data_IF_510565056090
#
_entry.id   IF_510565056090
#
_cell.length_a   1.000
_cell.length_b   1.000
_cell.length_c   1.000
_cell.angle_alpha   90.00
_cell.angle_beta   90.00
_cell.angle_gamma   90.00
#
_symmetry.space_group_name_H-M   'P 1'
#
loop_
_entity.id
_entity.type
_entity.pdbx_description
1 polymer ?
#
# COMPACT_ATOMS: atom_id res chain seq x y z
N UNK A 1 39.35 7.11 -35.35
CA UNK A 1 38.51 5.87 -35.36
C UNK A 1 38.57 5.03 -33.82
N UNK A 2 40.00 4.85 -33.41
CA UNK A 2 40.21 4.16 -32.02
C UNK A 2 39.03 4.40 -30.78
N UNK A 3 39.09 6.20 -30.29
CA UNK A 3 37.90 6.74 -29.44
C UNK A 3 36.27 6.34 -29.93
N UNK A 4 36.48 5.97 -31.08
CA UNK A 4 34.72 5.43 -31.32
C UNK A 4 34.49 4.05 -30.42
N UNK A 5 35.45 3.21 -31.05
CA UNK A 5 35.60 1.48 -30.56
C UNK A 5 35.65 1.50 -29.24
N UNK A 6 36.58 2.87 -28.36
CA UNK A 6 36.84 2.26 -27.10
C UNK A 6 35.32 2.62 -26.61
N UNK A 7 34.51 3.84 -26.82
CA UNK A 7 33.41 4.18 -26.48
C UNK A 7 32.11 3.16 -26.21
N UNK A 8 32.29 2.46 -27.66
CA UNK A 8 31.00 1.56 -28.02
C UNK A 8 30.89 -0.11 -26.70
N UNK A 9 32.80 0.14 -26.66
CA UNK A 9 32.64 -0.96 -26.06
C UNK A 9 32.74 -1.15 -24.00
N UNK A 10 32.63 0.24 -24.02
CA UNK A 10 32.46 0.70 -22.92
C UNK A 10 30.89 0.72 -22.27
N UNK A 11 29.96 1.57 -23.57
CA UNK A 11 28.66 1.17 -23.44
C UNK A 11 27.88 -0.12 -22.98
N UNK A 12 29.04 -0.99 -24.19
CA UNK A 12 28.30 -2.70 -24.37
C UNK A 12 28.51 -3.29 -23.00
N UNK A 13 29.36 -3.38 -22.41
CA UNK A 13 29.72 -3.86 -20.73
C UNK A 13 29.48 -3.07 -20.17
N UNK A 14 28.90 -1.88 -19.70
CA UNK A 14 27.81 -1.09 -18.70
C UNK A 14 26.70 -1.63 -19.10
N UNK A 15 25.81 -2.10 -19.99
CA UNK A 15 24.62 -1.98 -20.57
C UNK A 15 24.64 -4.03 -20.22
N UNK A 16 25.75 -4.75 -20.07
CA UNK A 16 26.00 -6.14 -20.11
C UNK A 16 25.81 -6.10 -18.40
N UNK A 17 26.35 -5.47 -17.76
CA UNK A 17 26.39 -5.33 -16.56
C UNK A 17 25.25 -5.22 -15.55
N UNK A 18 24.69 -4.37 -16.11
CA UNK A 18 22.86 -3.53 -15.65
C UNK A 18 22.41 -4.62 -15.96
N UNK A 19 22.26 -5.78 -17.25
CA UNK A 19 21.76 -7.01 -17.54
C UNK A 19 22.18 -7.96 -16.76
N UNK A 20 22.96 -8.38 -15.82
CA UNK A 20 23.34 -8.95 -14.72
C UNK A 20 23.10 -8.49 -13.57
N UNK A 21 22.50 -7.40 -12.96
CA UNK A 21 21.72 -7.09 -11.74
C UNK A 21 20.56 -7.32 -11.64
N UNK A 22 20.32 -8.47 -10.36
CA UNK A 22 18.75 -9.22 -10.24
C UNK A 22 17.74 -7.99 -10.56
N UNK A 23 16.91 -8.17 -11.17
CA UNK A 23 15.72 -7.39 -11.28
C UNK A 23 15.05 -7.44 -9.83
N UNK A 24 14.68 -8.92 -9.79
CA UNK A 24 13.42 -9.12 -8.73
C UNK A 24 13.81 -8.91 -7.06
N UNK A 25 14.85 -7.51 -7.21
CA UNK A 25 15.08 -7.03 -5.53
C UNK A 25 14.22 -6.28 -5.16
N UNK A 26 12.79 -5.90 -6.21
CA UNK A 26 11.38 -5.10 -5.71
C UNK A 26 10.44 -5.97 -5.10
N UNK A 27 10.35 -6.96 -4.04
CA UNK A 27 9.92 -8.26 -3.84
C UNK A 27 9.38 -8.61 -2.47
N UNK A 28 10.19 -8.49 -1.71
CA UNK A 28 10.14 -7.88 1.07
C UNK A 28 8.94 -7.23 2.27
N UNK A 29 8.77 -6.15 1.85
CA UNK A 29 7.82 -5.35 2.94
C UNK A 29 5.92 -5.00 2.52
N UNK A 30 5.70 -6.01 0.94
CA UNK A 30 4.21 -6.04 0.43
C UNK A 30 3.78 -6.25 1.69
N UNK A 31 4.36 -7.59 2.19
CA UNK A 31 3.32 -8.15 3.84
C UNK A 31 4.34 -6.77 4.75
N UNK A 32 3.91 -5.85 4.94
CA UNK A 32 4.42 -5.00 6.09
C UNK A 32 3.75 -4.04 6.75
N UNK A 33 2.44 -3.80 7.79
CA UNK A 33 0.95 -3.04 7.71
C UNK A 33 1.59 -1.78 7.24
N UNK A 34 0.91 -1.37 6.92
CA UNK A 34 0.35 0.23 6.77
C UNK A 34 -0.07 0.68 7.77
N UNK A 35 -0.31 0.02 8.78
CA UNK A 35 -0.72 0.66 10.03
C UNK A 35 -1.11 -0.88 11.17
N UNK A 36 -0.82 -0.43 12.31
CA UNK A 36 -1.54 -1.93 13.23
C UNK A 36 -0.42 -3.00 13.02
N UNK A 37 -1.47 -4.21 12.76
CA UNK A 37 -1.47 -5.59 12.73
C UNK A 37 -2.53 -6.32 11.58
N UNK A 38 -3.47 -5.90 10.94
CA UNK A 38 -4.00 -5.93 9.83
C UNK A 38 -4.44 -4.92 8.82
N UNK A 39 -4.01 -3.43 9.07
CA UNK A 39 -4.33 -2.66 7.77
C UNK A 39 -2.77 -2.87 7.01
N UNK A 40 -3.34 -3.80 5.67
CA UNK A 40 -1.79 -3.56 4.47
C UNK A 40 -2.71 -4.56 3.80
N UNK A 41 -1.89 -4.46 2.63
CA UNK A 41 -2.58 -5.83 1.42
C UNK A 41 -1.67 -6.99 2.13
N UNK A 42 -2.52 -7.72 1.83
CA UNK A 42 -2.10 -9.83 2.14
C UNK A 42 -1.96 -10.20 3.60
N UNK A 43 -2.28 -8.58 5.23
CA UNK A 43 -2.88 -9.09 6.25
C UNK A 43 -3.80 -9.24 6.63
N UNK A 44 -3.49 -9.81 7.96
CA UNK A 44 -2.65 -10.37 8.32
C UNK A 44 -1.77 -11.31 7.69
N UNK A 45 -0.25 -11.56 7.48
CA UNK A 45 0.25 -11.96 6.79
C UNK A 45 0.58 -13.48 7.49
N UNK A 46 0.65 -13.67 8.44
CA UNK A 46 0.46 -14.73 9.35
C UNK A 46 -0.15 -15.49 10.49
N UNK A 47 0.44 -14.85 11.42
CA UNK A 47 -0.98 -15.13 12.99
C UNK A 47 -1.59 -14.03 13.32
N UNK A 48 -2.75 -14.05 12.96
CA UNK A 48 -3.73 -12.63 13.19
C UNK A 48 -3.70 -12.65 15.14
N UNK A 49 -3.23 -11.30 15.09
CA UNK A 49 -2.36 -10.62 16.46
C UNK A 49 -4.07 -9.66 16.62
N UNK A 50 -4.60 -9.73 17.94
CA UNK A 50 -5.69 -8.79 18.32
C UNK A 50 -4.95 -7.27 17.70
N UNK A 51 -6.15 -6.60 17.68
CA UNK A 51 -5.91 -5.26 16.79
C UNK A 51 -5.04 -3.99 17.64
N UNK A 52 -4.16 -3.45 17.39
CA UNK A 52 -3.71 -2.32 18.49
C UNK A 52 -4.74 -1.16 18.61
N UNK A 53 -5.68 -1.04 18.22
CA UNK A 53 -6.60 0.16 18.15
C UNK A 53 -7.54 -0.08 17.68
N UNK A 54 -8.20 1.25 17.68
CA UNK A 54 -9.76 0.76 16.88
C UNK A 54 -10.16 1.16 15.40
N UNK A 55 -8.54 1.82 14.80
CA UNK A 55 -8.88 2.01 13.55
C UNK A 55 -8.19 0.74 12.88
N UNK A 56 -6.80 -0.58 13.43
CA UNK A 56 -6.64 -1.50 13.15
C UNK A 56 -7.63 -2.48 13.26
N UNK A 57 -8.75 -1.95 14.20
CA UNK A 57 -9.86 -3.04 14.14
C UNK A 57 -10.61 -2.92 12.71
N UNK A 58 -10.50 -1.75 12.21
CA UNK A 58 -11.42 -1.19 11.12
C UNK A 58 -11.01 -1.91 10.03
N UNK A 59 -9.73 -1.95 9.75
CA UNK A 59 -8.96 -3.23 9.26
C UNK A 59 -9.20 -4.73 8.60
N UNK A 60 -9.36 -4.88 10.42
CA UNK A 60 -9.80 -6.60 10.63
C UNK A 60 -11.44 -6.57 10.32
N UNK A 61 -12.17 -5.70 10.27
CA UNK A 61 -13.44 -5.99 9.75
C UNK A 61 -13.11 -5.54 8.18
N UNK A 62 -12.49 -5.07 7.89
CA UNK A 62 -12.52 -5.08 6.06
C UNK A 62 -11.61 -6.43 5.62
N UNK A 63 -10.25 -7.29 5.53
CA UNK A 63 -10.16 -7.85 5.67
C UNK A 63 -11.17 -9.18 6.00
N UNK A 64 -11.54 -9.53 6.98
CA UNK A 64 -12.72 -10.01 7.20
C UNK A 64 -13.97 -10.41 6.38
N UNK A 65 -14.06 -9.16 5.72
CA UNK A 65 -15.45 -8.94 5.06
C UNK A 65 -14.83 -9.50 3.44
N UNK A 66 -13.88 -9.17 3.17
CA UNK A 66 -13.20 -8.84 2.04
C UNK A 66 -12.89 -10.55 1.37
N UNK A 67 -12.76 -11.55 2.72
CA UNK A 67 -12.53 -12.88 2.89
C UNK A 67 -14.19 -13.92 3.01
N UNK A 68 -15.02 -13.21 3.10
CA UNK A 68 -16.34 -13.70 2.86
C UNK A 68 -17.08 -13.52 1.59
N UNK A 69 -17.61 -14.40 0.82
CA UNK A 69 -18.91 -14.23 0.00
C UNK A 69 -19.16 -12.66 -0.18
N UNK A 70 -19.14 -11.55 0.31
CA UNK A 70 -19.62 -10.45 0.09
C UNK A 70 -18.86 -9.63 -1.12
N UNK A 71 -19.04 -9.16 -2.05
CA UNK A 71 -18.59 -7.96 -3.01
C UNK A 71 -18.36 -7.19 -2.32
N UNK A 72 -16.51 -7.21 -3.41
CA UNK A 72 -15.44 -6.35 -1.86
C UNK A 72 -16.42 -5.08 -2.09
N UNK A 73 -17.06 -4.20 -3.11
CA UNK A 73 -16.99 -3.14 -3.23
C UNK A 73 -17.96 -2.44 -2.52
N UNK A 74 -18.73 -3.70 -1.32
CA UNK A 74 -19.66 -3.19 -0.54
C UNK A 74 -18.90 -3.06 1.72
N UNK A 75 -17.49 -3.97 1.37
CA UNK A 75 -16.78 -4.04 2.36
C UNK A 75 -15.19 -2.76 2.04
N UNK A 76 -15.31 -2.30 1.08
CA UNK A 76 -14.50 -0.89 0.71
C UNK A 76 -15.35 0.03 0.80
N UNK A 77 -16.55 0.39 0.73
CA UNK A 77 -17.48 1.16 1.32
C UNK A 77 -17.64 1.27 2.74
N UNK A 78 -17.89 0.44 3.21
CA UNK A 78 -18.50 0.14 4.40
C UNK A 78 -16.98 0.83 5.61
N UNK A 79 -15.82 0.14 5.17
CA UNK A 79 -14.55 0.34 5.59
C UNK A 79 -14.37 1.89 5.44
N UNK A 80 -14.67 3.03 3.84
CA UNK A 80 -14.08 4.58 3.97
C UNK A 80 -15.07 4.77 4.83
N UNK A 81 -16.46 3.95 5.19
CA UNK A 81 -17.83 4.79 6.00
C UNK A 81 -16.97 4.88 7.56
N UNK A 82 -16.84 3.62 8.07
CA UNK A 82 -15.92 3.45 9.47
C UNK A 82 -14.55 4.17 9.62
N UNK A 83 -14.55 4.34 8.66
CA UNK A 83 -12.93 5.64 9.07
C UNK A 83 -13.10 6.96 9.15
N UNK A 84 -14.76 7.58 8.40
CA UNK A 84 -15.18 8.77 8.39
C UNK A 84 -15.46 8.79 9.79
N UNK A 85 -16.50 8.05 10.43
CA UNK A 85 -16.80 8.11 11.84
C UNK A 85 -15.80 7.90 12.61
N UNK A 86 -14.52 7.40 12.56
CA UNK A 86 -13.78 6.89 13.65
C UNK A 86 -12.86 8.06 13.58
N UNK A 87 -12.91 8.68 12.63
CA UNK A 87 -11.81 9.99 12.57
C UNK A 87 -12.97 11.42 13.22
N UNK A 88 -14.34 11.76 12.76
CA UNK A 88 -14.72 12.54 13.33
C UNK A 88 -14.97 12.11 14.83
N UNK A 89 -14.85 10.92 15.59
CA UNK A 89 -14.82 10.53 16.62
C UNK A 89 -13.85 10.98 17.25
N UNK A 90 -12.40 10.90 16.76
CA UNK A 90 -10.78 11.04 17.30
C UNK A 90 -10.58 12.64 17.11
N UNK A 91 -11.31 13.04 16.14
CA UNK A 91 -10.29 14.72 15.44
C UNK A 91 -9.27 13.99 14.82
N UNK A 92 -9.04 13.25 14.22
CA UNK A 92 -7.51 12.26 13.51
C UNK A 92 -7.69 11.21 12.33
N UNK A 93 -7.40 11.24 11.52
CA UNK A 93 -7.26 9.98 10.80
C UNK A 93 -6.07 9.52 10.48
N UNK A 94 -5.20 8.13 10.89
CA UNK A 94 -3.42 7.85 10.67
C UNK A 94 -3.26 8.53 9.44
N UNK A 95 -2.14 9.16 9.25
CA UNK A 95 -1.36 9.38 7.64
C UNK A 95 -1.37 8.52 6.77
N UNK A 96 -1.21 6.65 7.26
CA UNK A 96 -1.25 5.36 5.95
C UNK A 96 -2.90 5.21 5.73
N UNK A 97 -3.59 5.51 6.44
CA UNK A 97 -5.10 5.58 6.38
C UNK A 97 -6.02 6.28 5.56
N UNK A 98 -5.18 7.74 5.10
CA UNK A 98 -5.81 8.48 4.67
C UNK A 98 -5.85 7.56 2.98
N UNK A 99 -4.56 7.49 2.51
CA UNK A 99 -4.78 6.39 1.17
C UNK A 99 -5.30 5.39 1.46
N UNK A 100 -5.28 5.11 2.42
CA UNK A 100 -6.29 3.85 1.85
C UNK A 100 -8.08 3.95 1.92
N UNK A 101 -8.52 4.72 2.41
CA UNK A 101 -9.81 5.85 2.23
C UNK A 101 -9.58 6.31 1.14
N UNK A 102 -8.70 7.00 0.96
CA UNK A 102 -8.65 7.65 -0.88
C UNK A 102 -8.79 6.85 -2.16
N UNK A 103 -7.96 5.36 -2.16
CA UNK A 103 -8.24 4.48 -3.08
C UNK A 103 -9.25 3.36 -2.96
N UNK A 104 -9.86 3.53 -1.75
CA UNK A 104 -10.92 2.69 -1.58
C UNK A 104 -12.13 3.13 -2.28
N UNK A 105 -12.32 4.66 -1.76
CA UNK A 105 -13.16 5.34 -1.76
C UNK A 105 -13.32 4.94 -3.51
N UNK A 106 -12.05 5.64 -4.21
CA UNK A 106 -12.22 5.83 -5.93
C UNK A 106 -12.62 3.97 -6.38
N UNK A 107 -11.85 3.06 -5.63
CA UNK A 107 -11.97 1.95 -6.18
C UNK A 107 -13.45 1.30 -6.29
N UNK A 108 -13.87 1.79 -5.32
CA UNK A 108 -15.87 1.74 -4.76
C UNK A 108 -16.95 2.66 -5.58
N UNK A 109 -15.74 3.19 -6.29
CA UNK A 109 -17.15 4.60 -7.51
C UNK A 109 -17.44 5.92 -6.47
N UNK A 110 -16.89 5.86 -5.55
CA UNK A 110 -16.69 7.49 -4.59
C UNK A 110 -16.51 8.88 -5.55
N UNK A 111 -16.53 9.51 -5.09
CA UNK A 111 -16.61 11.13 -5.34
C UNK A 111 -15.20 11.04 -5.27
N UNK A 112 -14.08 11.79 -5.74
CA UNK A 112 -13.03 12.78 -5.66
C UNK A 112 -13.22 13.39 -4.35
N UNK A 113 -13.78 14.28 -3.80
CA UNK A 113 -13.81 14.91 -1.97
C UNK A 113 -14.30 14.05 -1.24
N UNK A 114 -13.58 14.64 0.11
CA UNK A 114 -14.43 13.77 0.92
C UNK A 114 -13.05 14.25 2.16
N UNK A 115 -12.77 13.47 3.01
CA UNK A 115 -11.45 13.78 3.90
C UNK A 115 -10.56 14.00 3.00
N UNK A 116 -9.36 15.32 3.66
CA UNK A 116 -7.95 16.10 3.16
C UNK A 116 -7.33 14.96 2.20
N UNK A 117 -7.42 15.32 0.70
CA UNK A 117 -6.49 14.61 -0.12
C UNK A 117 -4.76 14.91 0.63
N UNK A 118 -4.66 12.88 0.65
CA UNK A 118 -3.36 12.70 1.40
C UNK A 118 -2.24 13.63 0.36
N UNK A 119 -1.34 14.41 1.09
CA UNK A 119 -0.29 14.64 0.04
C UNK A 119 0.53 13.86 -0.51
N UNK A 120 1.50 14.16 -1.52
CA UNK A 120 2.53 14.00 -2.25
C UNK A 120 3.47 13.10 -1.53
N UNK A 121 3.84 13.75 -0.44
CA UNK A 121 5.10 13.18 0.92
C UNK A 121 4.11 12.02 1.06
N UNK A 122 2.61 11.90 2.00
CA UNK A 122 2.22 11.13 2.33
C UNK A 122 2.62 9.74 1.59
N UNK A 123 2.38 9.72 0.05
CA UNK A 123 2.34 8.61 -0.68
C UNK A 123 3.59 7.69 -0.28
N UNK A 124 4.53 8.11 0.27
CA UNK A 124 5.87 7.55 0.53
C UNK A 124 5.52 6.61 1.42
N UNK A 125 4.59 6.39 2.35
CA UNK A 125 3.93 5.37 3.30
C UNK A 125 3.94 4.18 2.15
N UNK A 126 2.51 4.31 1.86
CA UNK A 126 1.68 3.75 0.80
C UNK A 126 2.89 3.15 0.03
N UNK A 127 3.70 3.36 -0.75
CA UNK A 127 4.57 2.92 -1.50
C UNK A 127 5.90 1.78 -0.69
N UNK A 128 6.08 2.49 0.50
CA UNK A 128 6.65 2.11 1.28
C UNK A 128 6.43 -0.22 1.39
N UNK A 129 4.84 -0.05 1.87
CA UNK A 129 3.90 -1.34 1.42
C UNK A 129 3.68 -1.80 0.26
N UNK A 130 4.56 -1.49 -0.56
CA UNK A 130 4.13 -1.78 -2.08
C UNK A 130 5.16 -2.48 -2.88
N UNK A 131 6.48 -1.52 -2.46
CA UNK A 131 7.30 -1.53 -3.84
C UNK A 131 8.50 -2.74 -3.00
N UNK A 132 8.31 -3.54 -2.06
CA UNK A 132 9.73 -4.34 -1.24
C UNK A 132 8.54 -5.58 -0.84
N UNK A 133 9.21 -6.71 -0.68
CA UNK A 133 8.70 -8.35 -0.22
C UNK A 133 7.29 -8.98 1.13
N UNK A 134 7.15 -10.36 1.14
CA UNK A 134 6.68 -11.42 1.80
C UNK A 134 7.46 -12.91 2.50
N UNK A 135 8.84 -12.27 2.08
CA UNK A 135 9.64 -13.67 2.70
C UNK A 135 10.99 -12.80 2.96
#
# INVERSE_FOLDING_TARGET
MLHFFTRLTTFITLLFLMALFPINAAHAFKCLPIYGNWCGPGHPSGMALPPIDIFDAACMRHDLCTAAPIPETVCDRTFVNELHLLAAQTGYLPRSLQWAEYVLRLKSGGGWGGMPTPMPGDAMGMMSSILTPCW
#
